data_IF_385523322529
#
_entry.id   IF_385523322529
#
_cell.length_a   1.000
_cell.length_b   1.000
_cell.length_c   1.000
_cell.angle_alpha   90.00
_cell.angle_beta   90.00
_cell.angle_gamma   90.00
#
_symmetry.space_group_name_H-M   'P 1'
#
loop_
_entity.id
_entity.type
_entity.pdbx_description
1 polymer ?
#
# COMPACT_ATOMS: atom_id res chain seq x y z
N UNK A 1 -3.58 -2.42 -12.21
CA UNK A 1 -4.68 -2.72 -10.96
C UNK A 1 -5.03 -1.44 -9.89
N UNK A 2 -6.31 -1.49 -9.65
CA UNK A 2 -6.31 -0.27 -8.50
C UNK A 2 -6.94 -0.96 -7.14
N UNK A 3 -7.14 -0.13 -6.00
CA UNK A 3 -7.85 -0.16 -5.09
C UNK A 3 -9.61 0.04 -5.08
N UNK A 4 -9.98 -1.29 -4.64
CA UNK A 4 -11.15 -0.98 -4.89
C UNK A 4 -12.07 -0.30 -2.89
N UNK A 5 -10.82 -1.15 -2.42
CA UNK A 5 -11.41 -0.89 -0.79
C UNK A 5 -9.91 -0.53 0.35
N UNK A 6 -9.86 0.46 1.05
CA UNK A 6 -10.33 1.14 0.82
C UNK A 6 -10.48 2.40 -0.30
N UNK A 7 -11.51 2.80 -0.94
CA UNK A 7 -10.69 3.85 -1.89
C UNK A 7 -10.50 4.97 -2.03
N UNK A 8 -9.13 4.89 -3.40
CA UNK A 8 -8.58 5.72 -3.20
C UNK A 8 -8.65 7.14 -3.11
N UNK A 9 -8.03 8.04 -3.12
CA UNK A 9 -8.04 9.43 -3.54
C UNK A 9 -7.78 9.16 -5.28
N UNK A 10 -8.62 10.12 -5.70
CA UNK A 10 -9.16 10.20 -7.24
C UNK A 10 -9.49 8.94 -8.01
N UNK A 11 -10.05 7.94 -7.01
CA UNK A 11 -10.63 7.14 -7.55
C UNK A 11 -11.97 6.91 -7.78
N UNK A 12 -12.96 6.72 -8.88
CA UNK A 12 -14.11 6.40 -9.58
C UNK A 12 -15.17 6.01 -8.12
N UNK A 13 -14.57 5.02 -7.06
CA UNK A 13 -15.02 4.21 -6.42
C UNK A 13 -14.84 5.17 -4.65
N UNK A 14 -13.96 6.28 -4.83
CA UNK A 14 -14.07 7.45 -3.80
C UNK A 14 -15.66 7.98 -3.72
N UNK A 15 -16.47 7.72 -2.94
CA UNK A 15 -17.80 9.17 -3.38
C UNK A 15 -17.12 10.52 -3.23
N UNK A 16 -16.16 10.95 -2.01
CA UNK A 16 -15.64 12.34 -1.91
C UNK A 16 -14.61 13.34 -3.46
N UNK A 17 -14.18 11.78 -4.36
CA UNK A 17 -13.91 12.23 -5.24
C UNK A 17 -14.63 13.16 -6.31
N UNK A 18 -14.35 14.44 -6.41
CA UNK A 18 -14.96 14.93 -7.99
C UNK A 18 -14.17 15.35 -9.25
N UNK A 19 -13.02 14.89 -8.83
CA UNK A 19 -11.70 15.11 -10.24
C UNK A 19 -11.72 13.41 -9.76
N UNK A 20 -11.58 13.03 -11.19
CA UNK A 20 -11.26 11.46 -11.11
C UNK A 20 -10.41 11.18 -12.18
N UNK A 21 -9.06 10.34 -11.51
CA UNK A 21 -8.43 9.93 -12.41
C UNK A 21 -8.50 8.50 -13.00
N UNK A 22 -8.65 8.36 -14.28
CA UNK A 22 -9.26 7.52 -15.46
C UNK A 22 -8.35 6.07 -15.29
N UNK A 23 -7.14 7.00 -15.09
CA UNK A 23 -5.37 6.43 -14.99
C UNK A 23 -5.29 5.53 -13.99
N UNK A 24 -6.15 5.13 -12.81
CA UNK A 24 -5.69 4.87 -11.61
C UNK A 24 -5.02 3.13 -11.34
N UNK A 25 -5.40 2.72 -12.61
CA UNK A 25 -4.51 1.64 -12.54
C UNK A 25 -3.87 1.21 -13.11
N UNK A 26 -3.08 2.47 -13.79
CA UNK A 26 -1.67 2.55 -14.17
C UNK A 26 -0.59 2.33 -13.40
N UNK A 27 0.51 2.24 -13.53
CA UNK A 27 1.39 2.35 -12.61
C UNK A 27 2.27 3.63 -12.03
N UNK A 28 2.99 4.25 -11.50
CA UNK A 28 3.40 5.53 -11.25
C UNK A 28 4.40 5.73 -11.87
N UNK A 29 4.34 7.37 -12.79
CA UNK A 29 5.65 7.57 -13.57
C UNK A 29 6.64 8.00 -12.51
N UNK A 30 7.83 8.85 -13.10
CA UNK A 30 9.15 8.95 -12.64
C UNK A 30 9.12 10.08 -11.14
N UNK A 31 7.90 10.65 -11.40
CA UNK A 31 7.61 12.24 -10.32
C UNK A 31 6.11 12.00 -9.84
N UNK A 32 5.97 10.59 -10.27
CA UNK A 32 4.14 10.56 -8.83
C UNK A 32 4.51 9.71 -7.77
N UNK A 33 5.38 9.53 -7.45
CA UNK A 33 5.75 8.78 -5.80
C UNK A 33 5.96 10.15 -5.05
N UNK A 34 5.38 9.77 -3.75
CA UNK A 34 3.65 9.09 -3.67
C UNK A 34 2.48 9.52 -4.06
N UNK A 35 1.77 8.30 -4.19
CA UNK A 35 0.48 8.70 -4.24
C UNK A 35 -0.29 9.27 -5.91
N UNK A 36 0.60 9.16 -6.47
CA UNK A 36 0.54 10.06 -7.52
C UNK A 36 0.20 11.21 -7.53
N UNK A 37 0.83 11.59 -6.72
CA UNK A 37 0.60 13.26 -6.52
C UNK A 37 -0.47 13.56 -5.53
N UNK A 38 -1.24 12.81 -5.09
CA UNK A 38 -2.63 13.41 -4.48
C UNK A 38 -2.61 13.87 -3.32
N UNK A 39 -1.70 13.21 -2.39
CA UNK A 39 -1.94 13.88 -1.01
C UNK A 39 -2.02 15.44 -0.79
N UNK A 40 -1.93 16.24 -1.56
CA UNK A 40 -2.57 17.88 -1.20
C UNK A 40 -4.61 17.68 -0.96
N UNK A 41 -4.74 16.82 -1.93
CA UNK A 41 -6.30 16.97 -1.38
C UNK A 41 -6.37 16.40 -0.08
N UNK A 42 -5.54 15.92 0.86
CA UNK A 42 -6.24 15.40 2.21
C UNK A 42 -6.38 16.61 2.73
N UNK A 43 -6.35 17.81 2.66
CA UNK A 43 -6.53 19.44 3.12
C UNK A 43 -7.88 19.80 2.39
N UNK A 44 -8.33 19.03 1.56
CA UNK A 44 -9.56 19.71 0.64
C UNK A 44 -10.78 18.46 1.04
N UNK A 45 -12.42 18.72 1.15
CA UNK A 45 -13.49 18.18 1.24
C UNK A 45 -13.08 16.59 -0.10
N UNK A 46 -12.34 16.50 -0.83
CA UNK A 46 -11.90 15.09 -1.63
C UNK A 46 -11.34 14.28 -0.68
N UNK A 47 -10.46 14.44 0.69
CA UNK A 47 -9.50 13.57 1.24
C UNK A 47 -10.37 13.38 2.08
N UNK A 48 -11.42 13.19 2.27
CA UNK A 48 -12.48 12.90 3.33
C UNK A 48 -12.04 11.38 3.83
N UNK A 49 -12.16 11.07 4.71
CA UNK A 49 -11.46 9.58 5.44
C UNK A 49 -12.78 8.64 4.85
N UNK A 50 -12.59 7.79 3.76
CA UNK A 50 -13.17 6.61 3.75
C UNK A 50 -13.49 5.30 3.83
N UNK A 51 -12.59 5.37 5.41
CA UNK A 51 -12.59 4.22 6.26
C UNK A 51 -12.14 4.34 7.44
N UNK A 52 -12.71 4.44 8.39
CA UNK A 52 -11.86 3.99 9.82
C UNK A 52 -11.69 2.29 10.69
N UNK A 53 -10.03 2.17 11.10
CA UNK A 53 -9.74 1.12 11.44
C UNK A 53 -9.50 1.38 13.07
N UNK A 54 -9.77 0.53 13.64
CA UNK A 54 -9.28 0.08 15.39
C UNK A 54 -8.01 -0.51 15.36
N UNK A 55 -7.59 0.41 15.97
CA UNK A 55 -5.55 -0.12 16.20
C UNK A 55 -5.92 -1.69 16.97
N UNK A 56 -4.86 -2.25 16.36
CA UNK A 56 -5.12 -4.24 17.22
C UNK A 56 -6.36 -4.69 16.21
N UNK A 57 -6.84 -4.27 15.16
CA UNK A 57 -8.09 -4.93 14.34
C UNK A 57 -7.86 -5.59 13.21
N UNK A 58 -8.10 -6.57 12.96
CA UNK A 58 -8.07 -6.79 11.33
C UNK A 58 -9.05 -6.44 10.70
N UNK A 59 -8.35 -6.35 9.50
CA UNK A 59 -8.63 -5.24 8.44
C UNK A 59 -8.24 -5.94 7.21
N UNK A 60 -8.76 -5.49 6.05
CA UNK A 60 -8.76 -6.48 4.51
C UNK A 60 -8.40 -5.05 3.71
N UNK A 61 -7.81 -4.96 2.62
CA UNK A 61 -7.83 -4.50 1.36
C UNK A 61 -8.54 -5.21 0.21
N UNK A 62 -8.52 -4.25 -0.88
CA UNK A 62 -9.20 -5.02 -1.85
C UNK A 62 -9.18 -4.45 -3.03
N UNK A 63 -8.14 -5.55 -4.46
CA UNK A 63 -7.52 -4.84 -5.29
C UNK A 63 -8.77 -5.45 -6.79
N UNK A 64 -9.13 -4.64 -7.49
CA UNK A 64 -9.38 -4.88 -8.68
C UNK A 64 -8.70 -4.51 -9.85
N UNK A 65 -9.04 -4.92 -10.90
CA UNK A 65 -8.74 -4.97 -12.52
C UNK A 65 -8.94 -6.14 -13.24
N UNK A 66 -7.86 -5.99 -14.31
CA UNK A 66 -7.98 -7.55 -15.34
C UNK A 66 -6.50 -7.00 -15.52
N UNK A 67 -5.87 -6.70 -15.47
CA UNK A 67 -3.95 -6.85 -15.46
C UNK A 67 -4.21 -7.12 -14.36
N UNK A 68 -3.19 -8.58 -14.41
CA UNK A 68 -2.57 -8.61 -13.18
C UNK A 68 -1.09 -9.20 -12.87
N UNK A 69 -0.31 -8.97 -14.70
CA UNK A 69 0.97 -9.13 -14.78
C UNK A 69 1.67 -10.61 -14.09
N UNK A 70 0.57 -11.42 -13.85
CA UNK A 70 0.61 -12.55 -13.08
C UNK A 70 1.30 -12.60 -11.91
N UNK A 71 0.64 -11.79 -11.25
CA UNK A 71 1.12 -11.50 -10.09
C UNK A 71 2.14 -10.48 -9.51
N UNK A 72 3.10 -10.49 -8.47
CA UNK A 72 4.47 -10.12 -7.66
C UNK A 72 4.13 -10.22 -6.76
N UNK A 73 4.58 -8.98 -5.62
CA UNK A 73 4.46 -8.58 -4.29
C UNK A 73 4.03 -6.96 -3.82
N UNK A 74 3.28 -7.44 -3.00
CA UNK A 74 3.18 -6.04 -2.52
C UNK A 74 3.18 -5.60 -0.98
N UNK A 75 3.16 -4.49 -0.54
CA UNK A 75 2.81 -3.86 0.79
C UNK A 75 1.64 -3.48 1.04
N UNK A 76 1.13 -3.43 2.22
CA UNK A 76 0.73 -2.18 3.05
C UNK A 76 0.96 -1.43 3.92
N UNK A 77 0.84 -0.41 3.84
CA UNK A 77 1.52 0.51 4.63
C UNK A 77 0.38 1.50 4.93
N UNK A 78 0.92 2.14 6.45
CA UNK A 78 0.29 3.66 6.77
C UNK A 78 0.96 4.60 7.29
N UNK A 79 0.56 6.30 6.72
CA UNK A 79 1.00 7.11 7.18
C UNK A 79 0.62 7.64 8.35
N UNK A 80 1.10 7.92 9.19
CA UNK A 80 0.60 9.17 10.46
C UNK A 80 1.25 10.63 10.23
N UNK A 81 1.69 10.98 8.96
CA UNK A 81 2.50 12.42 9.47
C UNK A 81 1.99 13.34 7.55
N UNK A 82 0.62 12.74 7.40
CA UNK A 82 0.00 13.23 5.99
C UNK A 82 1.01 12.56 4.62
N UNK A 83 1.59 11.54 4.50
CA UNK A 83 2.20 11.03 3.89
C UNK A 83 3.87 11.25 3.09
N UNK A 84 4.01 11.73 4.32
CA UNK A 84 5.78 11.85 4.21
C UNK A 84 5.91 10.85 4.46
N UNK A 85 5.90 9.96 4.96
CA UNK A 85 6.36 8.63 5.42
C UNK A 85 5.57 7.39 5.18
N UNK A 86 5.72 6.36 4.60
CA UNK A 86 4.84 5.51 4.85
C UNK A 86 5.77 3.81 5.70
N UNK A 87 4.91 3.74 6.50
CA UNK A 87 5.90 2.48 7.53
C UNK A 87 4.45 1.33 7.20
N UNK A 88 5.68 0.29 7.09
CA UNK A 88 5.37 -1.21 6.39
C UNK A 88 4.50 -1.36 7.45
N UNK A 89 3.28 -2.40 7.67
CA UNK A 89 2.48 -2.95 8.13
C UNK A 89 2.25 -4.57 8.03
N UNK A 90 2.18 -4.77 6.55
CA UNK A 90 2.15 -6.27 5.99
C UNK A 90 3.07 -6.05 4.46
N UNK A 91 3.78 -6.88 4.53
CA UNK A 91 4.31 -7.57 3.27
C UNK A 91 3.68 -8.87 2.42
N UNK A 92 3.25 -9.39 1.08
CA UNK A 92 2.48 -10.02 0.43
C UNK A 92 3.93 -10.53 -0.52
N UNK A 93 4.43 -11.27 -0.08
CA UNK A 93 5.97 -11.87 -1.30
C UNK A 93 4.56 -12.98 -1.89
N UNK A 94 5.05 -12.36 -3.23
CA UNK A 94 4.19 -13.46 -4.46
C UNK A 94 2.57 -12.90 -4.38
N UNK A 95 1.89 -13.87 -5.43
CA UNK A 95 0.61 -14.08 -5.48
C UNK A 95 -0.09 -12.54 -5.06
N UNK A 96 0.34 -11.25 -5.22
CA UNK A 96 -0.47 -10.38 -4.82
C UNK A 96 -0.21 -9.48 -6.96
N UNK A 97 -1.63 -8.95 -6.97
CA UNK A 97 -2.59 -9.04 -6.53
C UNK A 97 -3.51 -10.55 -7.03
N UNK A 98 -3.02 -11.62 -7.55
CA UNK A 98 -3.96 -12.38 -8.29
C UNK A 98 -5.31 -13.21 -7.27
N UNK A 99 -5.11 -12.42 -5.88
CA UNK A 99 -6.85 -12.65 -5.23
C UNK A 99 -7.08 -11.31 -4.89
N UNK A 100 -8.46 -11.10 -4.35
CA UNK A 100 -9.42 -9.66 -4.40
C UNK A 100 -8.94 -8.97 -2.76
N UNK A 101 -8.84 -10.07 -2.14
CA UNK A 101 -8.85 -9.90 -0.45
C UNK A 101 -7.71 -9.92 -0.32
N UNK A 102 -7.27 -9.05 0.77
CA UNK A 102 -5.39 -8.83 1.34
C UNK A 102 -5.95 -8.47 2.73
N UNK A 103 -5.97 -9.64 3.83
CA UNK A 103 -6.16 -9.53 5.32
C UNK A 103 -4.43 -9.16 6.01
N UNK A 104 -5.03 -7.87 6.73
CA UNK A 104 -3.68 -7.59 7.37
C UNK A 104 -4.15 -7.31 9.04
N UNK A 105 -2.91 -6.77 9.87
CA UNK A 105 -3.63 -6.49 11.01
C UNK A 105 -3.05 -4.84 11.23
N UNK A 106 -3.83 -3.80 11.81
CA UNK A 106 -3.59 -2.72 12.14
C UNK A 106 -2.44 -2.85 13.55
N UNK A 107 -1.29 -2.31 13.64
CA UNK A 107 -0.36 -2.43 14.96
C UNK A 107 -1.12 -2.21 15.60
N UNK A 108 -1.26 -2.26 17.04
CA UNK A 108 -2.22 -1.84 18.22
C UNK A 108 -1.43 -0.75 18.77
N UNK A 109 -0.19 -0.39 18.20
CA UNK A 109 0.15 1.08 18.41
C UNK A 109 0.34 1.58 17.39
N UNK A 110 -0.34 2.09 16.48
CA UNK A 110 -0.20 2.73 15.55
C UNK A 110 -0.96 4.10 15.86
N UNK A 111 -0.32 5.27 15.67
CA UNK A 111 -0.99 6.49 15.88
C UNK A 111 -2.51 6.80 15.96
N UNK A 112 -3.51 6.79 17.23
CA UNK A 112 -4.85 7.44 16.24
C UNK A 112 -4.93 8.84 16.08
N UNK A 113 -5.65 8.57 14.72
CA UNK A 113 -6.03 10.41 14.33
C UNK A 113 -6.03 9.75 12.79
N UNK A 114 -6.15 10.90 11.84
CA UNK A 114 -6.11 10.38 10.53
C UNK A 114 -5.05 10.07 9.83
N UNK A 115 -5.07 8.99 8.90
CA UNK A 115 -3.91 8.34 8.46
C UNK A 115 -4.19 8.27 6.88
N UNK A 116 -2.64 7.86 6.33
CA UNK A 116 -2.96 7.48 5.05
C UNK A 116 -2.70 6.07 4.63
N UNK A 117 -3.79 5.29 4.26
CA UNK A 117 -3.13 3.75 3.66
C UNK A 117 -2.59 3.54 2.57
N UNK A 118 -1.92 2.80 2.46
CA UNK A 118 -1.02 2.69 0.83
C UNK A 118 -0.83 1.38 0.61
N UNK A 119 -1.13 1.17 -0.83
CA UNK A 119 -0.99 -0.54 -1.29
C UNK A 119 0.13 0.09 -2.31
N UNK A 120 1.35 -0.55 -2.20
CA UNK A 120 2.35 -0.75 -3.28
C UNK A 120 2.34 -2.00 -3.90
N UNK A 121 2.67 -2.41 -5.09
CA UNK A 121 2.80 -3.32 -6.03
C UNK A 121 3.62 -3.36 -7.24
N UNK A 122 4.58 -4.28 -7.09
CA UNK A 122 5.83 -4.48 -7.75
C UNK A 122 5.68 -5.27 -8.58
N UNK A 123 5.55 -5.66 -10.09
CA UNK A 123 4.38 -6.54 -10.68
C UNK A 123 5.70 -7.42 -11.43
N UNK A 124 5.31 -8.88 -11.52
CA UNK A 124 6.31 -9.76 -12.03
C UNK A 124 6.80 -10.20 -12.90
N UNK A 125 5.34 -9.94 -14.27
CA UNK A 125 5.70 -10.29 -15.83
C UNK A 125 5.35 -8.50 -16.28
N UNK A 126 6.24 -8.00 -17.35
CA UNK A 126 6.07 -7.02 -17.87
C UNK A 126 7.09 -5.78 -17.97
N UNK A 127 6.88 -4.68 -17.78
CA UNK A 127 7.74 -3.36 -17.44
C UNK A 127 7.84 -3.85 -15.79
N UNK A 128 9.09 -2.98 -15.78
CA UNK A 128 9.30 -3.53 -14.34
C UNK A 128 8.71 -1.77 -13.57
N UNK A 129 7.53 -2.21 -13.13
CA UNK A 129 6.77 -0.67 -12.68
C UNK A 129 6.39 -0.92 -11.01
N UNK A 130 6.27 0.19 -10.44
CA UNK A 130 5.80 0.21 -9.10
C UNK A 130 4.36 0.88 -9.16
N UNK A 131 3.16 0.22 -8.92
CA UNK A 131 1.92 0.74 -8.78
C UNK A 131 2.03 0.96 -7.40
N UNK A 132 1.01 2.03 -7.61
CA UNK A 132 0.63 2.67 -5.89
C UNK A 132 -0.47 3.19 -5.73
N UNK A 133 -1.54 2.75 -4.49
CA UNK A 133 -2.91 3.81 -4.61
C UNK A 133 -2.93 4.00 -3.20
N UNK A 134 -3.79 5.38 -2.77
CA UNK A 134 -3.36 5.71 -1.51
C UNK A 134 -4.50 6.49 -0.65
N UNK A 135 -4.90 5.81 0.09
CA UNK A 135 -6.82 5.74 0.75
C UNK A 135 -6.54 6.91 1.81
N UNK A 136 -7.83 7.97 2.31
CA UNK A 136 -7.35 8.33 3.58
C UNK A 136 -8.25 7.69 4.58
N UNK A 137 -8.17 7.39 5.60
CA UNK A 137 -8.46 6.17 6.67
C UNK A 137 -8.26 7.05 7.66
N UNK A 138 -8.37 6.73 8.77
CA UNK A 138 -9.05 7.33 10.00
C UNK A 138 -8.35 6.05 11.33
N UNK A 139 -7.59 5.76 11.61
CA UNK A 139 -7.02 5.17 13.53
C UNK A 139 -7.59 5.82 14.07
N UNK A 140 -8.71 4.33 14.58
CA UNK A 140 -9.25 4.91 16.36
C UNK A 140 -8.56 3.92 17.23
N UNK A 141 -8.72 4.55 18.34
CA UNK A 141 -8.45 3.67 19.93
C UNK A 141 -9.00 2.39 20.02
N UNK A 142 -7.99 1.43 20.24
CA UNK A 142 -8.46 -0.02 20.19
C UNK A 142 -8.63 0.12 21.85
N UNK A 143 -9.39 -1.17 22.40
CA UNK A 143 -9.97 -1.68 23.46
C UNK A 143 -8.41 -2.22 24.92
N UNK A 144 -7.27 -1.54 24.31
CA UNK A 144 -6.16 -1.96 25.07
C UNK A 144 -4.80 -1.95 24.40
N UNK A 145 -3.85 -1.60 24.62
CA UNK A 145 -2.21 -1.54 24.43
C UNK A 145 -2.15 -2.73 24.40
N UNK A 146 -2.49 -3.61 23.66
CA UNK A 146 -1.72 -4.68 22.87
C UNK A 146 -0.37 -4.70 23.07
N UNK A 147 0.24 -5.87 23.79
CA UNK A 147 1.77 -5.89 23.34
C UNK A 147 2.26 -6.06 22.33
N UNK A 148 2.92 -5.56 21.06
CA UNK A 148 3.38 -5.11 20.55
C UNK A 148 5.02 -5.75 19.88
N UNK A 149 4.79 -6.45 19.61
CA UNK A 149 6.34 -7.09 19.51
C UNK A 149 7.27 -6.64 18.46
N UNK A 150 7.12 -5.77 17.85
CA UNK A 150 7.98 -4.37 17.03
C UNK A 150 6.62 -3.34 17.01
N UNK A 151 7.60 -2.23 17.09
CA UNK A 151 6.04 -1.21 17.90
C UNK A 151 5.94 -0.18 16.37
N UNK A 152 5.25 0.22 15.84
CA UNK A 152 4.90 0.67 14.61
C UNK A 152 6.11 1.76 14.13
N UNK A 153 6.84 1.99 15.48
CA UNK A 153 7.89 3.44 15.15
C UNK A 153 9.10 2.86 14.85
N UNK A 154 9.32 1.37 14.95
CA UNK A 154 10.66 0.32 14.18
C UNK A 154 10.11 -0.35 13.17
N UNK A 155 9.20 -0.71 12.25
CA UNK A 155 8.46 -1.17 11.86
C UNK A 155 9.26 -0.26 10.08
N UNK A 156 9.91 -1.04 9.12
CA UNK A 156 10.76 -0.75 7.87
C UNK A 156 9.58 0.62 6.96
N UNK A 157 10.04 1.34 6.35
CA UNK A 157 9.57 2.38 5.66
C UNK A 157 9.04 1.58 4.35
N UNK A 158 8.16 1.89 3.31
CA UNK A 158 7.73 0.95 2.39
C UNK A 158 8.71 1.31 1.32
N UNK A 159 8.98 0.43 0.81
CA UNK A 159 9.70 -0.38 -0.17
C UNK A 159 9.72 0.33 -1.28
N UNK A 160 10.77 0.98 -2.10
CA UNK A 160 10.67 1.74 -3.27
C UNK A 160 11.14 1.57 -4.38
N UNK A 161 10.91 0.87 -5.84
CA UNK A 161 12.18 1.02 -6.53
C UNK A 161 11.00 1.14 -8.39
N UNK A 162 11.35 1.30 -9.52
CA UNK A 162 10.68 1.51 -10.59
C UNK A 162 10.47 2.96 -10.69
N UNK A 163 10.96 3.51 -9.88
CA UNK A 163 10.57 5.33 -9.99
C UNK A 163 11.51 6.31 -10.56
N UNK A 164 12.47 5.13 -11.38
CA UNK A 164 13.56 6.21 -11.78
C UNK A 164 14.57 6.98 -10.98
N UNK A 165 14.71 5.53 -9.97
CA UNK A 165 15.57 6.57 -8.53
C UNK A 165 16.74 5.54 -8.44
N UNK A 166 17.06 4.58 -9.39
CA UNK A 166 18.23 3.77 -9.48
C UNK A 166 18.21 2.46 -8.45
N UNK A 167 16.93 2.11 -8.19
CA UNK A 167 16.66 0.81 -7.68
C UNK A 167 15.16 0.35 -8.72
N UNK A 168 15.63 -0.88 -8.92
CA UNK A 168 14.42 -1.39 -10.24
C UNK A 168 14.43 -3.64 -9.42
N UNK A 169 13.40 -3.83 -9.60
CA UNK A 169 13.01 -5.30 -9.97
C UNK A 169 13.35 -6.00 -11.32
N UNK A 170 13.20 -7.31 -10.78
CA UNK A 170 13.66 -8.59 -11.69
C UNK A 170 12.47 -8.91 -12.74
N UNK A 171 12.52 -9.14 -13.87
CA UNK A 171 11.51 -9.75 -14.70
C UNK A 171 11.13 -10.94 -14.32
N UNK A 172 9.69 -11.59 -14.31
CA UNK A 172 9.68 -12.88 -14.57
C UNK A 172 9.43 -13.60 -12.95
N UNK A 173 9.87 -12.48 -12.05
CA UNK A 173 9.98 -13.13 -10.52
C UNK A 173 9.32 -12.15 -9.56
N UNK A 174 8.98 -13.10 -8.61
CA UNK A 174 8.51 -12.38 -7.13
C UNK A 174 9.47 -11.33 -6.28
N UNK A 175 9.52 -10.32 -5.85
CA UNK A 175 10.55 -9.62 -5.78
C UNK A 175 10.37 -9.95 -4.03
N UNK A 176 11.65 -10.23 -3.71
CA UNK A 176 11.66 -10.48 -2.16
C UNK A 176 12.19 -8.49 -1.48
N UNK A 177 11.42 -8.33 -0.63
CA UNK A 177 11.50 -7.16 0.08
C UNK A 177 12.70 -7.41 1.06
N UNK A 178 13.68 -6.22 0.77
CA UNK A 178 14.81 -5.98 2.18
C UNK A 178 14.33 -6.19 3.40
N UNK A 179 13.55 -5.02 3.58
CA UNK A 179 12.97 -4.88 5.05
C UNK A 179 11.38 -5.44 5.04
N UNK A 180 10.88 -6.33 4.90
CA UNK A 180 10.02 -6.95 4.72
C UNK A 180 8.80 -6.37 5.69
N UNK A 181 9.03 -6.29 6.75
CA UNK A 181 8.55 -5.67 8.23
C UNK A 181 8.02 -7.36 8.67
N UNK A 182 7.77 -7.51 10.07
CA UNK A 182 7.34 -8.48 11.27
C UNK A 182 6.04 -9.15 10.61
N UNK A 183 5.17 -8.71 9.84
CA UNK A 183 3.74 -9.18 9.59
C UNK A 183 3.99 -9.46 8.08
N UNK A 184 4.08 -10.92 7.71
CA UNK A 184 4.53 -11.52 6.15
C UNK A 184 3.88 -12.49 5.67
N UNK A 185 3.10 -12.83 4.20
CA UNK A 185 1.96 -13.60 3.84
C UNK A 185 3.20 -14.07 2.73
N UNK A 186 3.99 -15.74 2.69
CA UNK A 186 4.77 -16.00 1.36
C UNK A 186 3.80 -16.80 0.51
N UNK A 187 3.81 -16.35 -0.71
CA UNK A 187 3.12 -17.11 -1.37
C UNK A 187 3.45 -17.13 -2.64
N UNK A 188 4.66 -17.55 -2.86
CA UNK A 188 5.45 -17.73 -3.95
C UNK A 188 6.29 -19.00 -4.23
N UNK A 189 6.71 -19.42 -5.44
CA UNK A 189 7.54 -20.21 -6.18
C UNK A 189 9.30 -20.00 -6.15
N UNK A 190 9.13 -18.94 -6.23
CA UNK A 190 10.83 -18.25 -6.32
C UNK A 190 10.86 -17.10 -6.01
N UNK A 191 11.69 -15.88 -5.38
CA UNK A 191 12.05 -14.74 -5.16
C UNK A 191 13.27 -14.11 -5.34
N UNK A 192 13.26 -13.03 -5.73
CA UNK A 192 14.90 -12.50 -5.52
C UNK A 192 15.33 -11.04 -4.70
N UNK A 193 15.64 -10.71 -4.38
CA UNK A 193 16.51 -9.23 -4.05
C UNK A 193 16.09 -8.31 -5.31
N UNK A 194 15.61 -6.53 -4.99
CA UNK A 194 15.99 -6.01 -5.55
C UNK A 194 17.44 -5.53 -6.38
N UNK A 195 17.43 -5.06 -7.05
CA UNK A 195 18.81 -4.43 -8.10
C UNK A 195 18.89 -3.01 -7.96
N UNK A 196 20.25 -2.43 -7.50
CA UNK A 196 20.63 -0.92 -7.35
C UNK A 196 20.59 -0.32 -5.81
#
# INVERSE_FOLDING_TARGET
MELWYPPPLHSKYNNFTINIDYSMKSPLGNNDYPCKGYLPDLKTPEGASVATWVAGSSQKFTVVGSITHKGGSCQASLSTDGGITFTVIHSYIGNCPLVSEFPFTVPSDTPTGPAVFSWTWFNKVGNREMYMNCASVTISSGSGSGTVDTAFSSRPDAFVANVGKGCSTLESIDLEFPDPGPDITVNSMGTTPPIG
#
